data_IF_292567790704
#
_entry.id   IF_292567790704
#
_cell.length_a   1.000
_cell.length_b   1.000
_cell.length_c   1.000
_cell.angle_alpha   90.00
_cell.angle_beta   90.00
_cell.angle_gamma   90.00
#
_symmetry.space_group_name_H-M   'P 1'
#
loop_
_entity.id
_entity.type
_entity.pdbx_description
1 polymer ?
#
# COMPACT_ATOMS: atom_id res chain seq x y z
N UNK A 1 24.41 25.16 28.39
CA UNK A 1 23.59 24.12 27.26
C UNK A 1 24.29 22.57 26.58
N UNK A 2 24.87 22.14 27.77
CA UNK A 2 25.87 21.11 26.89
C UNK A 2 25.34 19.36 27.82
N UNK A 3 25.00 19.84 28.91
CA UNK A 3 24.48 18.33 29.84
C UNK A 3 22.79 17.62 29.49
N UNK A 4 21.85 18.73 29.25
CA UNK A 4 20.60 18.15 28.93
C UNK A 4 21.27 17.54 27.56
N UNK A 5 22.07 17.77 26.58
CA UNK A 5 22.15 17.12 25.38
C UNK A 5 22.65 15.83 25.85
N UNK A 6 23.30 15.66 26.71
CA UNK A 6 24.03 14.35 26.79
C UNK A 6 23.33 13.35 28.06
N UNK A 7 22.22 13.94 28.44
CA UNK A 7 21.34 13.28 28.98
C UNK A 7 20.16 12.44 28.60
N UNK A 8 19.45 13.49 27.28
CA UNK A 8 17.93 12.79 26.70
C UNK A 8 18.61 12.64 25.37
N UNK A 9 19.73 12.97 24.50
CA UNK A 9 20.51 12.44 23.34
C UNK A 9 19.56 13.61 22.45
N UNK A 10 19.98 13.53 21.36
CA UNK A 10 19.37 14.28 19.92
C UNK A 10 17.82 14.14 19.48
N UNK A 11 17.13 14.60 18.70
CA UNK A 11 15.99 14.71 18.59
C UNK A 11 15.84 12.84 17.81
N UNK A 12 16.71 13.17 16.64
CA UNK A 12 17.52 11.63 16.02
C UNK A 12 17.59 10.57 16.78
N UNK A 13 18.27 10.58 17.59
CA UNK A 13 18.36 9.15 18.57
C UNK A 13 17.55 8.79 19.40
N UNK A 14 16.57 9.66 19.95
CA UNK A 14 15.16 9.10 20.54
C UNK A 14 13.78 8.88 19.84
N UNK A 15 14.34 9.32 18.72
CA UNK A 15 13.43 8.79 17.32
C UNK A 15 13.56 7.92 17.39
N UNK A 16 14.94 7.09 16.66
CA UNK A 16 15.57 5.93 16.82
C UNK A 16 15.34 4.89 17.75
N UNK A 17 15.74 5.29 19.02
CA UNK A 17 15.26 4.31 19.80
C UNK A 17 13.49 3.73 20.29
N UNK A 18 12.84 4.77 19.73
CA UNK A 18 11.52 4.69 19.96
C UNK A 18 11.23 3.62 18.71
N UNK A 19 12.13 3.09 17.63
CA UNK A 19 12.00 2.56 16.05
C UNK A 19 12.39 1.28 16.71
N UNK A 20 13.39 1.02 17.71
CA UNK A 20 14.44 -0.68 17.70
C UNK A 20 13.12 -1.08 18.61
N UNK A 21 12.33 -1.09 19.13
CA UNK A 21 11.17 -2.50 19.53
C UNK A 21 9.88 -2.93 18.28
N UNK A 22 9.75 -2.10 17.34
CA UNK A 22 9.27 -2.12 16.42
C UNK A 22 10.30 -3.29 15.55
N UNK A 23 11.69 -2.72 14.97
CA UNK A 23 12.96 -3.57 14.28
C UNK A 23 12.50 -4.53 15.14
N UNK A 24 12.74 -5.07 16.54
CA UNK A 24 13.11 -6.22 16.97
C UNK A 24 12.00 -7.38 17.00
N UNK A 25 10.99 -6.70 16.81
CA UNK A 25 9.49 -7.72 16.63
C UNK A 25 9.79 -7.76 14.90
N UNK A 26 9.69 -6.90 13.97
CA UNK A 26 9.96 -6.95 12.92
C UNK A 26 11.01 -8.40 12.60
N UNK A 27 12.21 -8.20 13.21
CA UNK A 27 13.38 -9.00 13.15
C UNK A 27 13.43 -10.51 13.55
N UNK A 28 12.40 -10.17 14.52
CA UNK A 28 12.07 -11.35 15.27
C UNK A 28 10.81 -12.35 14.63
N UNK A 29 9.38 -11.66 13.67
CA UNK A 29 8.67 -12.54 13.41
C UNK A 29 9.43 -12.83 11.75
N UNK A 30 10.32 -12.42 11.27
CA UNK A 30 11.34 -12.86 10.40
C UNK A 30 11.68 -14.12 10.54
N UNK A 31 11.86 -14.58 11.62
CA UNK A 31 12.99 -16.06 11.88
C UNK A 31 11.80 -16.49 11.28
N UNK A 32 10.54 -16.70 11.91
CA UNK A 32 9.10 -18.23 11.96
C UNK A 32 8.75 -17.52 10.18
N UNK A 33 8.56 -16.23 9.72
CA UNK A 33 8.22 -15.81 8.14
C UNK A 33 9.48 -16.36 7.50
N UNK A 34 10.35 -16.48 7.24
CA UNK A 34 11.10 -16.89 6.37
C UNK A 34 11.12 -18.00 5.98
N UNK A 35 10.43 -18.97 7.18
CA UNK A 35 10.54 -20.79 7.00
C UNK A 35 9.10 -21.16 6.25
N UNK A 36 8.44 -20.55 5.75
CA UNK A 36 6.95 -20.53 5.63
C UNK A 36 7.42 -20.97 4.00
N UNK A 37 6.58 -22.31 3.72
CA UNK A 37 6.92 -22.36 1.94
C UNK A 37 6.12 -21.18 1.26
N UNK A 38 6.38 -21.21 -0.14
CA UNK A 38 6.11 -19.84 -0.96
C UNK A 38 4.66 -19.76 -0.90
N UNK A 39 3.86 -20.74 -1.00
CA UNK A 39 2.04 -20.28 -0.72
C UNK A 39 1.51 -20.31 0.58
N UNK A 40 2.18 -20.74 1.58
CA UNK A 40 2.40 -20.21 3.07
C UNK A 40 2.25 -18.97 3.43
N UNK A 41 3.31 -18.35 2.14
CA UNK A 41 4.00 -17.06 2.65
C UNK A 41 2.63 -16.04 1.88
N UNK A 42 2.35 -16.65 0.43
CA UNK A 42 1.55 -15.33 -0.36
C UNK A 42 -0.14 -15.30 0.38
N UNK A 43 -0.44 -16.45 1.14
CA UNK A 43 -1.14 -16.54 2.06
C UNK A 43 -1.38 -15.80 3.42
N UNK A 44 -0.23 -15.22 3.54
CA UNK A 44 -0.25 -14.49 4.89
C UNK A 44 -1.16 -12.81 4.38
N UNK A 45 -1.00 -12.23 3.25
CA UNK A 45 -1.95 -11.36 2.53
C UNK A 45 -3.56 -11.68 3.12
N UNK A 46 -4.03 -12.66 2.54
CA UNK A 46 -5.62 -13.03 2.70
C UNK A 46 -6.20 -12.51 4.59
N UNK A 47 -4.59 -13.71 5.26
CA UNK A 47 -4.79 -13.58 6.25
C UNK A 47 -5.01 -12.21 6.76
N UNK A 48 -3.92 -11.11 6.65
CA UNK A 48 -4.03 -10.17 7.30
C UNK A 48 -5.40 -9.01 6.54
N UNK A 49 -5.77 -9.22 5.37
CA UNK A 49 -6.68 -8.70 5.02
C UNK A 49 -8.07 -9.04 5.72
N UNK A 50 -7.87 -10.23 6.32
CA UNK A 50 -9.01 -10.41 7.06
C UNK A 50 -8.98 -10.06 8.71
N UNK A 51 -7.96 -10.22 9.15
CA UNK A 51 -8.19 -9.12 10.46
C UNK A 51 -8.15 -7.91 10.50
N UNK A 52 -8.04 -7.03 9.40
CA UNK A 52 -8.22 -5.76 9.29
C UNK A 52 -9.85 -6.04 8.76
N UNK A 53 -10.38 -6.45 8.19
CA UNK A 53 -11.70 -6.47 8.09
C UNK A 53 -12.36 -6.62 9.09
N UNK A 54 -12.27 -7.77 10.38
CA UNK A 54 -12.65 -8.20 11.29
C UNK A 54 -12.74 -7.45 12.29
N UNK A 55 -11.82 -6.46 12.36
CA UNK A 55 -11.43 -5.30 13.23
C UNK A 55 -11.96 -3.96 12.65
N UNK A 56 -12.98 -3.89 11.69
CA UNK A 56 -13.55 -2.91 11.55
C UNK A 56 -14.87 -3.08 11.34
N UNK A 57 -15.34 -4.48 11.12
CA UNK A 57 -16.71 -4.77 10.66
C UNK A 57 -18.00 -4.12 11.38
N UNK A 58 -17.94 -4.15 12.42
CA UNK A 58 -18.57 -3.01 13.35
C UNK A 58 -19.11 -1.53 12.69
N UNK A 59 -18.02 -0.89 12.20
CA UNK A 59 -17.88 0.49 11.81
C UNK A 59 -18.73 0.12 10.79
N UNK A 60 -17.72 -0.50 9.75
CA UNK A 60 -18.63 -0.89 8.24
C UNK A 60 -20.03 -1.11 8.20
N UNK A 61 -20.54 -2.18 8.68
CA UNK A 61 -21.89 -2.70 8.56
C UNK A 61 -22.82 -1.20 8.95
N UNK A 62 -22.23 -0.31 10.24
CA UNK A 62 -23.00 0.83 10.52
C UNK A 62 -22.98 1.61 9.49
N UNK A 63 -22.05 1.85 8.86
CA UNK A 63 -21.63 3.16 7.86
C UNK A 63 -22.78 2.79 6.41
N UNK A 64 -22.93 1.61 6.22
CA UNK A 64 -23.18 1.17 5.30
C UNK A 64 -24.99 1.25 5.25
N UNK A 65 -25.71 1.03 6.63
CA UNK A 65 -26.90 1.32 7.17
C UNK A 65 -27.44 2.28 7.05
N UNK A 66 -26.36 3.76 7.57
CA UNK A 66 -26.79 4.53 7.40
C UNK A 66 -26.76 5.23 5.62
N UNK A 67 -25.74 5.05 5.31
CA UNK A 67 -25.79 5.27 3.88
C UNK A 67 -26.86 4.81 3.03
N UNK A 68 -27.62 3.52 3.38
CA UNK A 68 -28.63 3.16 2.59
C UNK A 68 -29.94 3.80 3.05
N UNK A 69 -30.27 4.26 4.25
CA UNK A 69 -31.18 4.89 5.23
C UNK A 69 -31.51 6.56 4.34
N UNK A 70 -30.05 6.64 3.81
CA UNK A 70 -29.84 8.63 3.39
C UNK A 70 -30.46 8.29 1.95
N UNK A 71 -29.96 7.11 1.35
CA UNK A 71 -30.27 6.97 0.09
C UNK A 71 -31.75 6.63 -0.39
N UNK A 72 -32.10 5.90 0.36
CA UNK A 72 -33.73 5.02 0.73
C UNK A 72 -34.91 6.34 1.27
N UNK A 73 -34.05 7.76 1.42
CA UNK A 73 -35.26 8.58 2.01
C UNK A 73 -34.97 9.97 0.97
N UNK A 74 -35.14 10.24 -0.22
CA UNK A 74 -34.54 11.25 -0.97
C UNK A 74 -35.15 12.83 -0.50
N UNK A 75 -35.99 12.54 0.39
CA UNK A 75 -36.90 13.95 0.65
C UNK A 75 -37.08 14.20 2.46
N UNK A 76 -35.87 13.17 2.82
CA UNK A 76 -35.28 13.85 3.95
C UNK A 76 -34.92 14.88 4.72
N UNK A 77 -35.77 15.56 5.60
CA UNK A 77 -35.67 16.53 6.20
C UNK A 77 -33.96 16.93 6.30
N UNK A 78 -33.73 18.76 6.24
CA UNK A 78 -32.07 18.54 5.75
C UNK A 78 -31.55 18.60 7.25
N UNK A 79 -32.38 18.74 8.14
CA UNK A 79 -31.46 18.74 9.44
C UNK A 79 -31.65 17.15 10.17
N UNK A 80 -32.41 16.32 9.57
CA UNK A 80 -31.54 14.83 9.63
C UNK A 80 -31.28 14.00 9.10
N UNK A 81 -30.80 15.06 7.47
CA UNK A 81 -29.79 14.33 6.94
C UNK A 81 -28.41 14.80 7.23
N UNK A 82 -28.54 15.80 7.55
CA UNK A 82 -26.93 16.47 8.17
C UNK A 82 -26.99 15.66 9.79
N UNK A 83 -27.88 15.66 10.29
CA UNK A 83 -26.70 14.55 11.29
C UNK A 83 -26.92 13.11 10.95
N UNK A 84 -27.51 12.87 10.29
CA UNK A 84 -27.02 11.24 9.95
C UNK A 84 -25.65 11.24 8.66
N UNK A 85 -25.17 12.22 8.17
CA UNK A 85 -23.93 12.79 7.12
C UNK A 85 -22.51 12.83 8.38
N UNK A 86 -23.00 13.15 9.61
CA UNK A 86 -22.13 13.80 10.81
C UNK A 86 -22.04 12.69 11.81
N UNK A 87 -22.90 11.54 11.70
CA UNK A 87 -22.56 10.16 12.25
C UNK A 87 -22.19 9.10 10.99
N UNK A 88 -22.37 9.13 10.02
CA UNK A 88 -21.33 8.57 8.88
C UNK A 88 -19.95 9.28 9.03
N UNK A 89 -19.60 10.51 9.14
CA UNK A 89 -18.01 10.89 9.27
C UNK A 89 -17.60 10.40 10.23
N UNK A 90 -18.49 10.14 11.94
CA UNK A 90 -17.10 10.03 12.97
C UNK A 90 -17.03 8.77 12.83
N UNK A 91 -18.17 7.66 12.40
CA UNK A 91 -17.49 6.01 12.35
C UNK A 91 -16.61 6.23 11.28
N UNK A 92 -16.23 6.86 10.13
CA UNK A 92 -15.40 6.86 8.82
C UNK A 92 -14.01 7.48 9.85
N UNK A 93 -14.20 8.50 10.56
CA UNK A 93 -12.38 8.66 11.45
C UNK A 93 -12.64 7.39 12.35
N UNK A 94 -14.08 6.90 12.96
CA UNK A 94 -13.23 5.61 13.72
C UNK A 94 -12.57 4.23 13.48
N UNK A 95 -13.78 3.78 12.10
CA UNK A 95 -12.64 3.00 11.08
C UNK A 95 -11.40 3.26 10.89
N UNK A 96 -10.98 4.49 10.33
CA UNK A 96 -9.68 4.96 9.67
C UNK A 96 -8.46 4.53 11.20
N UNK A 97 -9.30 4.90 12.58
CA UNK A 97 -8.17 4.85 13.51
C UNK A 97 -8.39 3.16 14.11
N UNK A 98 -9.44 2.57 14.05
CA UNK A 98 -9.06 0.97 13.82
C UNK A 98 -8.16 0.10 12.70
N UNK A 99 -8.53 0.69 11.99
CA UNK A 99 -7.61 0.37 10.48
C UNK A 99 -5.86 0.81 11.46
N UNK A 100 -5.48 1.58 11.27
CA UNK A 100 -4.40 2.12 11.93
C UNK A 100 -3.81 1.49 13.20
N UNK A 101 -5.04 0.90 14.08
CA UNK A 101 -3.98 -0.20 14.78
C UNK A 101 -3.87 -1.18 14.77
N UNK A 102 -4.61 -1.92 13.54
CA UNK A 102 -4.60 -3.16 12.86
C UNK A 102 -3.14 -3.19 12.05
N UNK A 103 -3.18 -2.46 10.89
CA UNK A 103 -2.06 -2.35 10.47
C UNK A 103 -0.81 -2.00 11.51
N UNK A 104 -0.29 -1.44 12.45
CA UNK A 104 0.53 -1.31 13.33
C UNK A 104 0.77 -2.81 14.33
N UNK A 105 -0.15 -3.76 14.56
CA UNK A 105 -0.29 -4.80 14.96
C UNK A 105 0.38 -5.97 14.06
N UNK A 106 0.16 -5.68 12.95
CA UNK A 106 0.41 -6.69 11.67
C UNK A 106 1.59 -6.34 11.06
N UNK A 107 2.42 -5.12 10.99
CA UNK A 107 3.15 -4.33 10.89
C UNK A 107 4.72 -5.10 10.92
N UNK A 108 4.91 -5.98 11.89
CA UNK A 108 5.88 -6.59 11.81
C UNK A 108 6.10 -7.97 11.35
N UNK A 109 5.35 -8.87 11.29
CA UNK A 109 4.57 -10.02 10.09
C UNK A 109 4.69 -9.42 8.78
N UNK A 110 4.30 -8.36 8.47
CA UNK A 110 3.98 -7.92 7.28
C UNK A 110 5.31 -7.05 6.07
N UNK A 111 5.69 -6.74 6.83
CA UNK A 111 7.20 -6.42 6.31
C UNK A 111 8.44 -7.77 6.22
N UNK A 112 8.23 -8.68 7.11
CA UNK A 112 8.59 -9.93 7.02
C UNK A 112 8.23 -10.23 5.90
N UNK A 113 7.35 -10.34 5.54
CA UNK A 113 6.68 -11.45 4.23
C UNK A 113 7.22 -10.41 3.07
N UNK A 114 7.14 -9.32 3.20
CA UNK A 114 7.87 -8.40 1.66
C UNK A 114 9.35 -9.15 1.44
N UNK A 115 9.66 -8.94 2.78
CA UNK A 115 11.33 -9.65 3.27
C UNK A 115 11.82 -10.43 2.61
N UNK A 116 11.03 -11.33 2.78
CA UNK A 116 11.08 -13.19 2.55
C UNK A 116 10.68 -13.26 1.45
N UNK A 117 9.60 -12.36 0.64
CA UNK A 117 9.74 -13.07 -0.78
C UNK A 117 10.60 -12.13 -1.67
N UNK A 118 10.98 -11.08 -1.52
CA UNK A 118 11.89 -10.06 -1.77
C UNK A 118 13.13 -11.31 -1.88
N UNK A 119 13.41 -11.93 -0.58
CA UNK A 119 14.65 -12.80 -0.73
C UNK A 119 14.47 -14.26 -1.52
N UNK A 120 12.95 -14.67 -1.42
CA UNK A 120 12.49 -15.69 -2.42
C UNK A 120 13.35 -15.59 -3.78
N UNK A 121 12.88 -14.28 -4.31
CA UNK A 121 13.31 -14.05 -5.85
C UNK A 121 14.86 -13.95 -6.15
N UNK A 122 15.23 -13.38 -5.32
CA UNK A 122 17.04 -13.86 -5.72
C UNK A 122 17.30 -14.87 -5.76
N UNK A 123 16.78 -16.02 -4.64
CA UNK A 123 17.69 -17.01 -4.62
C UNK A 123 16.65 -17.75 -5.63
N UNK A 124 15.72 -17.75 -6.51
CA UNK A 124 15.26 -18.54 -7.42
C UNK A 124 15.12 -18.03 -8.66
N UNK A 125 15.32 -18.76 -9.96
CA UNK A 125 15.28 -17.67 -11.23
C UNK A 125 13.79 -17.87 -11.61
N UNK A 126 13.28 -18.82 -10.88
CA UNK A 126 11.57 -19.09 -11.39
C UNK A 126 10.56 -19.28 -10.16
N UNK A 127 9.69 -18.72 -9.91
CA UNK A 127 9.36 -19.53 -8.44
C UNK A 127 7.86 -20.19 -8.92
N UNK A 128 7.61 -20.98 -8.43
CA UNK A 128 6.45 -22.06 -8.45
C UNK A 128 5.45 -21.30 -7.65
N UNK A 129 4.19 -21.38 -7.65
CA UNK A 129 3.05 -21.26 -6.75
C UNK A 129 1.75 -21.90 -7.22
N UNK A 130 0.97 -21.78 -5.98
CA UNK A 130 -0.56 -22.49 -6.76
C UNK A 130 -0.63 -21.10 -7.31
N UNK A 131 -1.78 -21.18 -8.47
CA UNK A 131 -2.39 -20.29 -9.40
C UNK A 131 -3.60 -20.06 -8.85
N UNK A 132 -3.69 -18.46 -8.61
CA UNK A 132 -4.78 -18.17 -8.36
C UNK A 132 -5.52 -17.20 -9.37
N UNK A 133 -6.83 -16.60 -9.71
CA UNK A 133 -7.31 -15.98 -10.44
C UNK A 133 -6.53 -14.89 -10.96
N UNK A 134 -6.14 -13.85 -9.50
CA UNK A 134 -5.39 -13.26 -9.68
C UNK A 134 -3.94 -13.19 -11.01
N UNK A 135 -3.60 -14.32 -10.65
CA UNK A 135 -2.09 -14.54 -11.79
C UNK A 135 -2.70 -15.24 -12.77
N UNK A 136 -3.89 -15.81 -13.00
CA UNK A 136 -4.20 -15.87 -14.77
C UNK A 136 -4.36 -14.27 -15.09
N UNK A 137 -5.04 -13.69 -14.70
CA UNK A 137 -5.31 -12.25 -15.02
C UNK A 137 -3.85 -11.63 -15.48
N UNK A 138 -2.33 -11.65 -14.21
CA UNK A 138 -1.51 -11.65 -14.96
C UNK A 138 -0.74 -12.29 -15.85
N UNK A 139 -1.05 -13.18 -16.23
CA UNK A 139 -0.09 -14.29 -17.07
C UNK A 139 -0.97 -13.69 -18.57
N UNK A 140 -2.19 -13.56 -18.29
CA UNK A 140 -2.69 -12.61 -20.49
C UNK A 140 -1.77 -11.12 -20.35
N UNK A 141 -1.32 -11.10 -19.12
CA UNK A 141 -0.95 -9.11 -19.57
C UNK A 141 1.14 -9.33 -19.50
N UNK A 142 1.52 -10.16 -18.94
CA UNK A 142 2.83 -10.09 -18.13
C UNK A 142 3.37 -11.43 -18.82
N UNK A 143 4.83 -11.25 -20.02
CA UNK A 143 5.09 -13.11 -20.32
C UNK A 143 6.38 -13.26 -18.86
N UNK A 144 6.31 -12.76 -17.86
CA UNK A 144 6.88 -12.95 -16.75
C UNK A 144 6.02 -13.97 -16.15
N UNK A 145 4.64 -14.24 -16.23
CA UNK A 145 4.17 -14.77 -15.05
C UNK A 145 3.88 -15.74 -16.19
N UNK A 146 3.62 -17.35 -15.95
CA UNK A 146 2.96 -18.38 -16.76
C UNK A 146 2.11 -19.16 -16.15
N UNK A 147 1.21 -20.04 -16.25
CA UNK A 147 0.31 -20.68 -16.25
C UNK A 147 0.37 -22.03 -16.70
N UNK A 148 0.65 -23.32 -15.83
CA UNK A 148 0.54 -24.57 -16.05
C UNK A 148 -0.30 -25.27 -15.29
N UNK A 149 -1.66 -25.83 -16.04
CA UNK A 149 -2.65 -26.53 -14.91
C UNK A 149 -3.09 -25.44 -13.57
N UNK A 150 -2.89 -25.88 -12.99
CA UNK A 150 -3.06 -25.23 -11.45
C UNK A 150 -1.77 -24.60 -10.48
N UNK A 151 -0.96 -24.55 -11.50
CA UNK A 151 0.42 -23.72 -11.24
C UNK A 151 0.74 -22.18 -11.57
N UNK A 152 1.20 -21.29 -11.23
CA UNK A 152 1.68 -19.84 -11.29
C UNK A 152 3.43 -20.26 -11.62
N UNK A 153 3.92 -19.64 -12.28
CA UNK A 153 5.56 -19.86 -12.42
C UNK A 153 6.00 -18.04 -12.50
N UNK A 154 6.54 -17.31 -12.29
CA UNK A 154 6.94 -16.17 -12.14
C UNK A 154 8.50 -16.39 -12.50
N UNK A 155 9.18 -15.58 -13.27
CA UNK A 155 10.28 -15.20 -13.75
C UNK A 155 10.96 -14.28 -12.48
N UNK A 156 11.99 -13.94 -11.57
CA UNK A 156 12.68 -13.45 -11.19
C UNK A 156 13.71 -12.17 -11.86
N UNK A 157 12.80 -11.92 -13.64
CA UNK A 157 13.38 -10.69 -14.17
C UNK A 157 11.91 -10.82 -15.12
N UNK A 158 12.00 -9.28 -15.52
CA UNK A 158 11.05 -8.94 -16.41
C UNK A 158 11.41 -7.80 -17.21
N UNK A 159 10.55 -7.38 -17.88
CA UNK A 159 10.85 -5.49 -18.46
C UNK A 159 10.07 -4.96 -18.00
N UNK A 160 10.58 -3.77 -16.99
CA UNK A 160 10.52 -2.35 -16.40
C UNK A 160 10.68 -1.16 -17.10
N UNK A 161 10.00 -0.27 -17.40
CA UNK A 161 10.39 1.38 -18.03
C UNK A 161 11.26 0.60 -19.38
N UNK A 162 10.89 -0.26 -19.85
CA UNK A 162 11.70 -0.42 -21.30
C UNK A 162 13.48 -1.04 -20.84
N UNK A 163 14.06 -1.41 -19.66
CA UNK A 163 15.09 -2.46 -19.51
C UNK A 163 14.54 -3.78 -18.86
N UNK A 164 15.41 -5.00 -19.26
CA UNK A 164 14.73 -5.69 -18.49
C UNK A 164 15.65 -5.86 -16.85
N UNK A 165 15.17 -6.01 -15.97
CA UNK A 165 15.33 -6.00 -14.42
C UNK A 165 15.33 -7.36 -13.96
N UNK A 166 16.44 -8.01 -13.12
CA UNK A 166 16.46 -8.73 -12.59
C UNK A 166 16.13 -8.72 -10.87
N UNK A 167 15.46 -9.28 -10.00
CA UNK A 167 15.06 -9.05 -8.85
C UNK A 167 16.81 -9.73 -8.27
N UNK A 168 17.75 -8.76 -8.03
CA UNK A 168 18.55 -9.43 -6.83
C UNK A 168 18.96 -8.25 -5.43
N UNK A 169 17.16 -8.20 -4.87
CA UNK A 169 17.11 -7.21 -3.68
C UNK A 169 16.90 -7.69 -2.24
N UNK A 170 17.39 -7.16 -1.24
CA UNK A 170 16.61 -7.83 -0.28
C UNK A 170 17.23 -6.45 1.19
N UNK A 171 15.94 -6.44 1.08
CA UNK A 171 15.64 -5.38 2.67
C UNK A 171 16.93 -5.42 4.00
N UNK A 172 17.28 -4.85 4.18
CA UNK A 172 18.54 -4.42 4.92
C UNK A 172 18.05 -3.98 6.28
N UNK A 173 18.24 -4.31 7.52
CA UNK A 173 17.51 -3.32 9.05
C UNK A 173 17.54 -1.67 8.57
N UNK A 174 18.59 -1.09 8.35
CA UNK A 174 18.48 0.35 7.66
C UNK A 174 17.02 0.61 7.21
N UNK A 175 16.67 -0.23 6.02
CA UNK A 175 15.57 -0.46 4.94
C UNK A 175 13.97 -0.45 6.18
N UNK A 176 14.35 -1.37 6.92
CA UNK A 176 13.24 -1.48 8.01
C UNK A 176 12.63 -0.74 8.72
N UNK A 177 14.16 0.23 9.21
CA UNK A 177 13.56 1.31 9.91
C UNK A 177 13.24 2.22 9.42
N UNK A 178 13.55 2.68 8.05
CA UNK A 178 12.88 3.73 6.82
C UNK A 178 11.54 3.32 6.13
N UNK A 179 10.98 2.08 6.21
CA UNK A 179 9.56 1.58 5.92
C UNK A 179 8.77 1.97 7.29
N UNK A 180 9.49 1.98 8.61
CA UNK A 180 8.44 2.22 9.79
C UNK A 180 8.28 3.49 9.73
N UNK A 181 9.53 3.99 9.40
CA UNK A 181 9.14 5.61 9.55
C UNK A 181 8.35 5.81 8.27
N UNK A 182 7.84 5.67 7.45
CA UNK A 182 7.12 5.98 6.27
C UNK A 182 5.85 6.00 6.41
N UNK A 183 5.57 4.41 7.18
CA UNK A 183 4.34 3.70 7.66
C UNK A 183 3.84 5.16 8.45
N UNK A 184 4.48 5.77 9.67
CA UNK A 184 4.61 7.11 10.70
C UNK A 184 3.77 7.88 10.09
N UNK A 185 4.06 8.55 8.89
CA UNK A 185 3.84 9.35 8.15
C UNK A 185 4.76 10.58 8.04
N UNK A 186 5.87 10.09 8.43
CA UNK A 186 7.73 10.69 8.36
C UNK A 186 8.34 11.00 7.44
N UNK A 187 9.31 11.59 7.30
CA UNK A 187 9.82 11.93 6.35
C UNK A 187 11.20 10.91 6.44
N UNK A 188 11.77 9.86 6.02
CA UNK A 188 12.68 8.79 6.47
C UNK A 188 14.17 9.34 5.54
N UNK A 189 14.65 10.63 6.16
CA UNK A 189 16.38 10.82 5.53
C UNK A 189 17.14 9.51 5.11
N UNK A 190 17.02 9.16 3.87
CA UNK A 190 17.95 8.13 3.52
C UNK A 190 19.03 8.85 2.25
N UNK A 191 20.43 8.56 1.86
CA UNK A 191 21.41 8.66 1.10
C UNK A 191 21.02 8.17 -0.30
N UNK A 192 21.28 8.69 -1.34
CA UNK A 192 21.45 8.48 -2.51
C UNK A 192 22.08 6.77 -2.34
N UNK A 193 20.93 6.00 -3.32
CA UNK A 193 21.73 4.36 -3.30
C UNK A 193 21.22 3.56 -1.79
N UNK A 194 20.73 4.19 -0.73
CA UNK A 194 20.13 3.61 -0.31
C UNK A 194 18.75 2.59 -0.44
N UNK A 195 18.68 2.58 -1.47
CA UNK A 195 17.47 1.79 -1.52
C UNK A 195 16.15 2.34 -1.11
N UNK A 196 15.90 3.71 -1.77
CA UNK A 196 14.63 4.35 -1.46
C UNK A 196 13.43 3.43 -2.22
N UNK A 197 13.53 3.60 -2.90
CA UNK A 197 12.63 2.49 -3.87
C UNK A 197 11.99 1.09 -3.41
N UNK A 198 12.92 0.46 -3.03
CA UNK A 198 12.94 -0.85 -2.03
C UNK A 198 12.49 -0.62 -0.99
N UNK A 199 12.57 0.37 -0.08
CA UNK A 199 12.22 0.65 1.15
C UNK A 199 10.76 0.86 0.83
N UNK A 200 10.06 1.53 0.02
CA UNK A 200 8.76 1.92 0.01
C UNK A 200 7.73 0.79 -0.04
N UNK A 201 8.05 -0.08 -0.62
CA UNK A 201 7.72 -1.38 -0.41
C UNK A 201 6.92 -2.18 0.61
N UNK A 202 7.98 -1.87 1.38
CA UNK A 202 7.24 -2.23 2.84
C UNK A 202 5.96 -1.46 3.46
N UNK A 203 5.65 0.13 3.70
CA UNK A 203 4.95 0.53 4.01
C UNK A 203 3.85 0.78 2.54
N UNK A 204 4.07 0.58 1.41
CA UNK A 204 2.91 0.41 0.60
C UNK A 204 2.28 -0.85 0.65
N UNK A 205 3.07 -1.78 0.57
CA UNK A 205 2.65 -3.42 0.57
C UNK A 205 1.05 -3.34 1.98
N UNK A 206 1.90 -2.57 3.31
CA UNK A 206 1.06 -3.11 4.36
C UNK A 206 -0.15 -2.01 4.01
N UNK A 207 -0.08 -0.69 3.82
CA UNK A 207 -1.12 0.03 3.90
C UNK A 207 -2.36 -0.35 2.85
N UNK A 208 -1.70 -0.90 1.69
CA UNK A 208 -2.37 -1.69 0.88
C UNK A 208 -3.62 -2.47 1.06
N UNK A 209 -3.13 -3.29 2.35
CA UNK A 209 -4.23 -4.29 2.85
C UNK A 209 -5.20 -4.15 3.88
N UNK A 210 -5.50 -2.59 3.61
CA UNK A 210 -6.17 -2.25 4.29
C UNK A 210 -7.73 -1.92 3.51
N UNK A 211 -7.20 -2.25 1.76
CA UNK A 211 -8.35 -1.75 0.80
C UNK A 211 -8.89 -0.70 0.33
N UNK A 212 -8.02 0.00 0.87
CA UNK A 212 -8.89 1.69 0.72
C UNK A 212 -8.13 2.46 -0.32
N UNK A 213 -6.77 1.45 -0.81
CA UNK A 213 -6.03 1.96 -1.91
C UNK A 213 -4.56 2.89 -1.28
N UNK A 214 -3.39 2.53 -1.92
CA UNK A 214 -2.48 3.48 -1.86
C UNK A 214 -1.71 4.34 -3.51
N UNK A 215 -1.85 5.68 -2.96
CA UNK A 215 -1.13 6.14 -4.09
C UNK A 215 0.21 6.82 -3.77
N UNK A 216 1.20 5.87 -4.62
CA UNK A 216 2.82 5.82 -4.90
C UNK A 216 2.56 6.87 -5.84
N UNK A 217 3.26 8.24 -5.74
CA UNK A 217 3.78 9.77 -6.27
C UNK A 217 5.00 9.55 -6.54
N UNK A 218 5.29 9.96 -7.81
CA UNK A 218 6.50 10.27 -8.23
C UNK A 218 6.59 11.58 -9.51
N UNK A 219 7.66 12.35 -9.40
CA UNK A 219 8.10 13.17 -10.37
C UNK A 219 7.66 13.29 -11.56
N UNK A 220 7.91 12.14 -12.44
CA UNK A 220 7.41 12.06 -13.70
C UNK A 220 7.56 10.76 -14.06
N UNK A 221 6.28 11.10 -15.38
CA UNK A 221 5.61 9.68 -15.68
C UNK A 221 6.49 8.56 -16.14
N UNK A 222 7.43 8.73 -16.49
CA UNK A 222 8.77 7.56 -17.03
C UNK A 222 8.43 6.89 -15.25
N UNK A 223 9.09 7.57 -14.76
CA UNK A 223 8.96 7.14 -12.92
C UNK A 223 7.90 6.42 -12.67
N UNK A 224 7.21 7.16 -12.85
CA UNK A 224 5.65 6.15 -12.29
C UNK A 224 5.64 4.84 -13.35
N UNK A 225 5.90 4.92 -14.52
CA UNK A 225 5.71 3.80 -14.82
C UNK A 225 6.36 2.53 -14.75
N UNK A 226 7.75 3.02 -14.80
CA UNK A 226 8.86 1.96 -14.34
C UNK A 226 8.84 1.36 -13.11
N UNK A 227 8.72 2.50 -12.01
CA UNK A 227 8.52 1.72 -10.75
C UNK A 227 6.99 0.90 -10.41
N UNK A 228 6.02 0.92 -11.42
CA UNK A 228 4.86 0.53 -11.13
C UNK A 228 5.07 -0.83 -11.53
N UNK A 229 5.69 -1.08 -13.21
CA UNK A 229 6.33 -2.24 -13.39
C UNK A 229 7.32 -2.93 -12.49
N UNK A 230 7.95 -2.15 -12.38
CA UNK A 230 9.65 -3.25 -11.32
C UNK A 230 9.25 -3.30 -9.87
N UNK A 231 8.57 -2.64 -9.12
CA UNK A 231 8.00 -2.82 -7.59
C UNK A 231 6.37 -3.77 -7.95
N UNK A 232 5.88 -3.27 -9.16
CA UNK A 232 4.55 -4.15 -9.24
C UNK A 232 4.68 -5.61 -9.23
N UNK A 233 5.56 -6.26 -9.92
CA UNK A 233 5.35 -7.70 -10.06
C UNK A 233 5.57 -8.35 -8.65
N UNK A 234 6.22 -7.91 -7.17
CA UNK A 234 6.80 -7.81 -5.91
C UNK A 234 5.00 -8.35 -5.45
N UNK A 235 4.46 -6.37 -5.44
CA UNK A 235 2.80 -6.90 -5.06
C UNK A 235 1.75 -7.92 -5.50
N UNK A 236 1.68 -7.98 -6.71
CA UNK A 236 1.20 -9.03 -7.86
C UNK A 236 1.18 -10.05 -7.10
N UNK A 237 2.36 -10.55 -7.43
CA UNK A 237 3.17 -11.61 -6.68
C UNK A 237 2.41 -12.35 -5.16
N UNK A 238 2.35 -11.07 -3.81
CA UNK A 238 1.67 -11.37 -3.22
C UNK A 238 0.11 -11.25 -2.91
N UNK A 239 -0.40 -10.92 -4.26
CA UNK A 239 -1.77 -10.62 -4.19
C UNK A 239 -2.54 -9.53 -3.97
N UNK A 240 -1.76 -8.63 -4.65
CA UNK A 240 -2.60 -6.88 -4.47
C UNK A 240 -2.22 -6.86 -6.16
N UNK A 241 -3.18 -5.56 -6.66
CA UNK A 241 -3.31 -5.33 -7.81
C UNK A 241 -2.71 -4.13 -7.98
N UNK A 242 -1.93 -3.56 -9.28
CA UNK A 242 -1.03 -2.09 -9.37
C UNK A 242 -1.07 -1.91 -10.96
N UNK A 243 -1.58 -0.38 -11.00
CA UNK A 243 -1.15 -0.31 -11.76
C UNK A 243 -0.90 1.44 -11.91
N UNK A 244 -0.97 2.30 -12.62
CA UNK A 244 -0.31 3.47 -13.23
C UNK A 244 -1.67 4.45 -14.23
N UNK A 245 -1.55 5.20 -13.34
CA UNK A 245 -2.93 6.58 -13.97
C UNK A 245 -2.34 7.15 -15.00
N UNK A 246 -1.20 7.32 -15.43
CA UNK A 246 0.00 7.74 -16.01
C UNK A 246 0.02 7.18 -17.38
N UNK A 247 -0.85 5.61 -17.73
CA UNK A 247 -1.07 5.01 -18.74
C UNK A 247 -2.42 5.30 -19.33
N UNK A 248 -3.18 5.92 -18.73
CA UNK A 248 -4.40 5.96 -19.25
C UNK A 248 -5.19 7.27 -19.46
N UNK A 249 -5.89 6.97 -20.71
CA UNK A 249 -6.58 8.52 -20.69
C UNK A 249 -7.47 9.11 -19.57
N UNK A 250 -7.44 10.10 -19.35
CA UNK A 250 -8.49 10.96 -18.61
C UNK A 250 -9.92 10.36 -18.38
N UNK A 251 -10.59 10.44 -17.30
CA UNK A 251 -11.92 9.85 -17.45
C UNK A 251 -12.53 8.49 -17.97
N UNK A 252 -11.08 8.19 -18.43
CA UNK A 252 -11.23 6.51 -19.34
C UNK A 252 -12.01 5.65 -17.92
N UNK A 253 -12.22 4.74 -18.65
CA UNK A 253 -12.62 3.16 -17.76
C UNK A 253 -11.61 2.49 -17.36
N UNK A 254 -10.40 3.01 -18.07
CA UNK A 254 -9.17 2.38 -17.56
C UNK A 254 -8.58 2.99 -16.61
N UNK A 255 -8.61 4.78 -15.98
CA UNK A 255 -8.11 5.15 -15.18
C UNK A 255 -9.18 4.97 -14.27
N UNK A 256 -10.21 4.65 -14.43
CA UNK A 256 -11.51 4.56 -12.76
C UNK A 256 -10.59 2.95 -12.78
N UNK A 257 -10.47 2.12 -13.46
CA UNK A 257 -9.82 0.71 -12.98
C UNK A 257 -8.26 0.28 -12.73
N UNK A 258 -7.55 1.96 -12.74
CA UNK A 258 -6.25 1.62 -12.31
C UNK A 258 -6.63 2.54 -11.02
N UNK A 259 -7.72 3.64 -10.21
CA UNK A 259 -7.67 3.81 -9.17
C UNK A 259 -8.82 2.55 -7.96
N UNK A 260 -8.98 1.77 -8.52
CA UNK A 260 -9.95 0.60 -7.90
C UNK A 260 -8.76 -0.28 -7.26
N UNK A 261 -7.22 -0.24 -8.04
CA UNK A 261 -6.51 -1.13 -7.47
C UNK A 261 -5.41 -1.01 -6.08
N UNK A 262 -5.49 -1.88 -5.59
CA UNK A 262 -4.69 -1.75 -4.34
C UNK A 262 -3.65 -0.54 -3.93
N UNK A 263 -2.99 -0.74 -5.49
CA UNK A 263 -1.72 0.13 -4.95
C UNK A 263 -2.31 1.04 -6.61
N UNK A 264 -1.62 2.34 -6.69
CA UNK A 264 -2.00 3.12 -7.54
C UNK A 264 -0.81 3.85 -7.50
N UNK A 265 0.03 4.01 -8.88
CA UNK A 265 1.17 5.01 -9.26
C UNK A 265 1.25 6.18 -9.99
N UNK A 266 1.65 7.41 -10.08
CA UNK A 266 1.32 8.37 -10.76
C UNK A 266 1.88 9.35 -10.45
N UNK A 267 2.04 10.66 -11.38
CA UNK A 267 2.65 11.84 -10.81
C UNK A 267 1.46 12.63 -10.17
N UNK A 268 1.89 13.89 -9.33
CA UNK A 268 1.58 14.24 -8.31
C UNK A 268 0.17 15.07 -9.31
N UNK A 269 0.76 15.89 -10.41
CA UNK A 269 -0.31 16.37 -11.51
C UNK A 269 -1.41 15.97 -11.75
N UNK A 270 -1.13 14.56 -12.24
CA UNK A 270 -2.08 13.64 -12.83
C UNK A 270 -3.14 13.29 -11.79
N UNK A 271 -2.84 12.76 -10.03
CA UNK A 271 -3.90 12.85 -9.07
C UNK A 271 -4.21 14.30 -9.21
N UNK A 272 -3.50 15.27 -9.09
CA UNK A 272 -4.14 16.66 -8.91
C UNK A 272 -5.32 17.07 -9.73
N UNK A 273 -5.26 16.87 -11.22
CA UNK A 273 -6.59 17.17 -12.04
C UNK A 273 -7.10 16.52 -11.83
N UNK A 274 -7.12 15.02 -11.37
CA UNK A 274 -8.18 14.18 -11.28
C UNK A 274 -8.63 14.26 -9.95
N UNK A 275 -8.66 14.90 -9.45
CA UNK A 275 -9.07 15.43 -8.15
C UNK A 275 -9.85 16.52 -8.39
N UNK A 276 -9.01 17.53 -8.91
CA UNK A 276 -10.02 18.69 -9.55
C UNK A 276 -11.19 18.45 -10.32
N UNK A 277 -11.09 17.62 -11.61
CA UNK A 277 -12.00 17.12 -12.56
C UNK A 277 -13.04 15.93 -11.84
N UNK A 278 -13.04 15.42 -10.53
CA UNK A 278 -14.43 14.97 -10.02
C UNK A 278 -15.04 15.89 -9.09
N UNK A 279 -14.25 16.73 -8.44
CA UNK A 279 -15.17 18.23 -7.67
C UNK A 279 -15.63 18.91 -8.82
N UNK A 280 -15.27 19.19 -9.78
CA UNK A 280 -15.58 20.16 -10.96
C UNK A 280 -16.68 19.31 -11.81
N UNK A 281 -17.63 18.15 -12.01
CA UNK A 281 -18.29 17.99 -12.83
C UNK A 281 -19.16 17.58 -12.26
N UNK A 282 -19.82 17.47 -10.56
CA UNK A 282 -20.99 17.28 -9.96
C UNK A 282 -21.36 15.49 -10.37
N UNK A 283 -20.24 14.65 -10.90
CA UNK A 283 -20.68 13.33 -11.43
C UNK A 283 -20.17 12.82 -9.59
N UNK A 284 -21.23 11.62 -9.52
CA UNK A 284 -21.27 10.78 -8.60
C UNK A 284 -20.01 9.99 -8.73
N UNK A 285 -19.80 9.19 -10.24
CA UNK A 285 -19.07 8.07 -10.27
C UNK A 285 -17.31 9.06 -10.96
N UNK A 286 -17.10 9.82 -9.97
CA UNK A 286 -15.83 9.99 -10.02
C UNK A 286 -14.52 9.43 -10.11
N UNK A 287 -13.35 9.76 -10.39
CA UNK A 287 -12.12 8.65 -10.50
C UNK A 287 -11.23 8.40 -9.14
N UNK A 288 -11.75 9.41 -8.58
CA UNK A 288 -10.63 9.91 -7.21
C UNK A 288 -11.12 9.27 -6.36
N UNK A 289 -11.24 7.82 -5.46
CA UNK A 289 -11.72 7.45 -4.60
C UNK A 289 -10.63 8.45 -3.35
N UNK A 290 -11.18 8.74 -2.31
CA UNK A 290 -10.83 9.37 -1.51
C UNK A 290 -10.16 8.12 -0.80
N UNK A 291 -8.55 8.31 -0.78
CA UNK A 291 -7.37 7.67 -0.50
C UNK A 291 -6.66 8.14 0.53
N UNK A 292 -6.73 7.57 1.44
CA UNK A 292 -6.40 7.56 3.18
C UNK A 292 -4.69 7.69 3.27
N UNK A 293 -3.83 7.37 1.98
CA UNK A 293 -2.08 6.88 2.20
C UNK A 293 -1.62 7.30 0.65
N UNK A 294 -0.96 8.26 0.50
CA UNK A 294 0.00 8.68 -0.08
C UNK A 294 1.43 8.69 0.38
N UNK A 295 1.96 8.38 -1.08
CA UNK A 295 3.94 8.18 0.01
C UNK A 295 4.35 8.94 -1.50
N UNK A 296 5.38 9.48 -1.49
CA UNK A 296 6.43 10.39 -2.33
C UNK A 296 7.68 9.09 -1.99
N UNK A 297 7.88 8.44 -2.43
CA UNK A 297 9.17 7.72 -2.29
C UNK A 297 10.85 8.05 -2.45
N UNK A 298 10.62 9.19 -3.65
CA UNK A 298 11.91 9.90 -4.30
C UNK A 298 12.15 11.04 -2.63
N UNK A 299 11.16 11.32 -2.54
CA UNK A 299 11.15 12.32 -1.20
C UNK A 299 11.43 11.68 -0.13
N UNK A 300 11.24 10.44 0.15
CA UNK A 300 11.35 9.21 1.66
C UNK A 300 10.00 10.06 1.97
N UNK A 301 8.81 10.77 1.76
CA UNK A 301 7.70 11.11 2.20
C UNK A 301 6.53 10.66 2.14
N UNK A 302 5.82 10.16 3.11
CA UNK A 302 4.32 9.77 3.48
C UNK A 302 3.60 10.45 3.99
N UNK A 303 2.48 10.85 3.01
CA UNK A 303 1.57 11.80 3.66
C UNK A 303 0.10 10.60 3.60
N UNK A 304 -0.10 10.86 5.03
CA UNK A 304 -1.46 10.64 5.94
C UNK A 304 -2.64 11.77 5.61
N UNK A 305 -4.13 11.35 4.76
CA UNK A 305 -4.79 12.58 4.89
C UNK A 305 -5.52 12.25 6.55
N UNK A 306 -5.27 13.60 7.59
CA UNK A 306 -6.12 13.55 8.63
C UNK A 306 -7.41 13.35 8.38
N UNK A 307 -8.13 11.96 9.23
CA UNK A 307 -9.88 11.61 9.09
C UNK A 307 -10.75 12.92 9.10
N UNK A 308 -11.51 13.49 7.91
CA UNK A 308 -11.98 14.62 8.01
C UNK A 308 -11.39 15.80 7.09
N UNK A 309 -10.41 15.86 5.99
CA UNK A 309 -10.23 16.36 4.85
C UNK A 309 -10.75 15.98 3.58
#
# INVERSE_FOLDING_TARGET
MGFLKKLFGDKASRDNKALEPILQKTLKAYEDIVKLDIDSLRHKTQEFKEYIKNKTAAEVAEIAELKAKAEANPDMEPDEKEKLYNQIDKLEKLELDHIEEALNEILPEAFSVVKAAAKYFCEHETVEVTATDLDRELAAKYEHVTIEGDKAYYKNSWMAGGNMVTWDMVHYDCQIIGGIVLHQGKIAEMATGEGKTLVATLPVYLNALAGKGVHVVTVNDYLAKRDSEWMGAMYEFLGLTVDCIDKHEPNSAARRRAYNCDITYGTNNEFGFDYLRDNMTGNPDGVDRRCPYAFDHQRSHATRRPAGV
#
